data_IF_440054682746
#
_entry.id   IF_440054682746
#
_cell.length_a   1.000
_cell.length_b   1.000
_cell.length_c   1.000
_cell.angle_alpha   90.00
_cell.angle_beta   90.00
_cell.angle_gamma   90.00
#
_symmetry.space_group_name_H-M   'P 1'
#
loop_
_entity.id
_entity.type
_entity.pdbx_description
1 polymer ?
#
# COMPACT_ATOMS: atom_id res chain seq x y z
N UNK A 1 -5.98 -7.83 -8.68
CA UNK A 1 -7.01 -7.09 -8.30
C UNK A 1 -6.75 -5.58 -9.07
N UNK A 2 -8.03 -5.39 -10.06
CA UNK A 2 -7.87 -3.59 -10.68
C UNK A 2 -8.04 -2.64 -9.69
N UNK A 3 -8.50 -1.41 -10.05
CA UNK A 3 -8.97 -0.65 -8.87
C UNK A 3 -10.75 -0.40 -8.96
N UNK A 4 -11.10 -0.84 -10.68
CA UNK A 4 -12.66 -0.84 -11.23
C UNK A 4 -12.88 -2.45 -10.03
N UNK A 5 -12.33 -3.61 -9.61
CA UNK A 5 -12.35 -5.04 -8.79
C UNK A 5 -12.89 -4.12 -7.45
N UNK A 6 -11.78 -3.61 -6.92
CA UNK A 6 -11.74 -3.14 -5.64
C UNK A 6 -13.14 -2.21 -5.62
N UNK A 7 -12.96 -1.23 -6.65
CA UNK A 7 -14.68 -0.06 -5.98
C UNK A 7 -15.73 -1.13 -6.20
N UNK A 8 -15.81 -2.07 -7.34
CA UNK A 8 -17.08 -2.55 -7.29
C UNK A 8 -17.18 -3.75 -6.03
N UNK A 9 -15.99 -4.06 -5.32
CA UNK A 9 -16.07 -4.67 -4.12
C UNK A 9 -16.40 -4.09 -2.80
N UNK A 10 -16.15 -2.49 -2.43
CA UNK A 10 -16.57 -1.69 -1.95
C UNK A 10 -18.02 -1.40 -2.12
N UNK A 11 -18.60 -0.97 -2.90
CA UNK A 11 -19.86 -0.80 -3.48
C UNK A 11 -20.79 -1.71 -2.87
N UNK A 12 -20.47 -3.35 -2.96
CA UNK A 12 -20.96 -4.66 -2.61
C UNK A 12 -20.75 -4.46 -1.33
N UNK A 13 -20.19 -4.56 -0.70
CA UNK A 13 -19.52 -5.08 1.09
C UNK A 13 -20.28 -3.63 1.34
N UNK A 14 -20.73 -2.34 1.12
CA UNK A 14 -21.85 -1.22 1.42
C UNK A 14 -23.18 -1.70 0.98
N UNK A 15 -23.34 -2.40 0.14
CA UNK A 15 -24.64 -2.98 0.21
C UNK A 15 -25.13 -4.15 0.68
N UNK A 16 -24.43 -5.11 1.20
CA UNK A 16 -24.70 -5.90 1.99
C UNK A 16 -24.30 -6.14 3.62
N UNK A 17 -24.10 -5.16 3.59
CA UNK A 17 -24.01 -4.78 5.43
C UNK A 17 -24.52 -3.43 5.31
N UNK A 18 -24.83 -2.94 4.45
CA UNK A 18 -25.74 -1.23 5.38
C UNK A 18 -25.23 -0.63 5.90
N UNK A 19 -23.87 -0.63 5.83
CA UNK A 19 -22.98 0.60 6.20
C UNK A 19 -21.82 0.84 4.47
N UNK A 20 -21.45 2.30 5.26
CA UNK A 20 -21.16 2.58 4.20
C UNK A 20 -19.04 2.51 3.96
N UNK A 21 -19.30 1.71 2.95
CA UNK A 21 -17.52 1.34 2.44
C UNK A 21 -17.11 1.94 1.17
N UNK A 22 -15.67 2.07 1.56
CA UNK A 22 -14.79 2.92 0.13
C UNK A 22 -13.91 2.30 0.45
N UNK A 23 -12.81 2.68 -0.60
CA UNK A 23 -11.24 2.98 -0.55
C UNK A 23 -11.12 4.10 0.65
N UNK A 24 -9.88 4.08 0.82
CA UNK A 24 -9.35 5.37 1.25
C UNK A 24 -9.05 6.17 0.55
N UNK A 25 -8.86 7.61 0.50
CA UNK A 25 -8.09 8.07 0.03
C UNK A 25 -6.89 8.21 0.38
N UNK A 26 -5.97 8.87 -0.80
CA UNK A 26 -4.67 8.88 -0.59
C UNK A 26 -3.88 9.52 1.04
N UNK A 27 -4.72 10.54 1.10
CA UNK A 27 -4.00 11.07 2.52
C UNK A 27 -4.27 10.39 3.78
N UNK A 28 -5.74 9.31 3.87
CA UNK A 28 -5.39 9.14 4.72
C UNK A 28 -4.92 7.63 4.69
N UNK A 29 -4.42 6.50 3.74
CA UNK A 29 -3.53 6.06 3.48
C UNK A 29 -2.48 6.68 4.00
N UNK A 30 -1.75 7.69 3.90
CA UNK A 30 -0.42 7.98 4.34
C UNK A 30 -0.23 8.25 5.56
N UNK A 31 -1.37 8.60 6.09
CA UNK A 31 -2.04 9.01 7.60
C UNK A 31 -1.85 7.88 8.14
N UNK A 32 -2.31 6.95 7.45
CA UNK A 32 -2.63 5.43 8.38
C UNK A 32 -1.34 4.97 8.72
N UNK A 33 -0.29 4.94 7.74
CA UNK A 33 0.68 4.41 7.46
C UNK A 33 1.93 5.08 8.17
N UNK A 34 1.71 6.73 8.03
CA UNK A 34 3.26 6.95 8.98
C UNK A 34 2.73 6.89 10.73
N UNK A 35 1.23 6.94 11.01
CA UNK A 35 1.40 6.28 12.47
C UNK A 35 1.58 7.21 13.33
N UNK A 36 1.74 8.39 12.66
CA UNK A 36 2.63 9.80 13.57
C UNK A 36 3.77 9.84 13.46
N UNK A 37 4.93 9.22 12.77
CA UNK A 37 5.70 9.25 12.35
C UNK A 37 6.03 10.05 10.87
N UNK A 38 7.40 10.86 10.77
CA UNK A 38 7.47 11.99 9.59
C UNK A 38 9.04 11.17 9.44
N UNK A 39 9.23 10.15 9.54
CA UNK A 39 10.44 9.31 9.07
C UNK A 39 10.03 9.14 7.53
N UNK A 40 11.23 8.51 7.01
CA UNK A 40 11.33 7.59 5.63
C UNK A 40 10.71 6.72 5.69
N UNK A 41 10.98 5.84 6.40
CA UNK A 41 9.85 4.26 6.40
C UNK A 41 9.09 5.08 7.63
N UNK A 42 8.02 3.66 7.54
CA UNK A 42 6.91 4.02 9.04
C UNK A 42 8.25 3.42 10.37
N UNK A 43 9.06 2.56 9.81
CA UNK A 43 9.65 2.12 11.67
C UNK A 43 10.75 2.50 11.71
N UNK A 44 10.90 4.18 10.49
CA UNK A 44 12.54 4.74 11.14
C UNK A 44 13.35 5.59 9.68
N UNK A 45 14.19 6.00 9.75
CA UNK A 45 14.89 6.64 8.70
C UNK A 45 15.98 6.04 7.93
N UNK A 46 16.55 4.43 8.73
CA UNK A 46 17.47 2.90 8.22
C UNK A 46 16.83 2.20 7.99
N UNK A 47 17.28 1.30 7.12
CA UNK A 47 17.06 0.11 7.21
C UNK A 47 16.45 -0.79 7.89
N UNK A 48 15.86 -1.53 8.04
CA UNK A 48 14.62 -2.01 9.14
C UNK A 48 15.43 -3.16 9.98
N UNK A 49 15.53 -3.26 11.17
CA UNK A 49 16.56 -4.46 11.85
C UNK A 49 15.90 -4.84 12.67
N UNK A 50 14.87 -5.58 12.67
CA UNK A 50 13.48 -6.54 12.67
C UNK A 50 12.45 -6.44 11.77
N UNK A 51 11.54 -7.51 11.85
CA UNK A 51 10.88 -7.84 10.95
C UNK A 51 9.43 -6.91 11.24
N UNK A 52 9.15 -5.78 9.90
CA UNK A 52 8.51 -5.19 10.14
C UNK A 52 7.21 -4.91 8.66
N UNK A 53 8.00 -6.21 7.67
CA UNK A 53 6.51 -6.68 6.95
C UNK A 53 6.95 -7.48 6.16
N UNK A 54 6.41 -7.66 5.25
CA UNK A 54 6.57 -8.32 3.70
C UNK A 54 6.79 -7.53 2.76
N UNK A 55 8.63 -7.40 2.82
CA UNK A 55 9.37 -6.81 2.07
C UNK A 55 10.94 -7.19 1.35
N UNK A 56 10.90 -6.76 0.28
CA UNK A 56 12.65 -7.44 -0.54
C UNK A 56 13.55 -7.34 0.19
N UNK A 57 13.53 -8.34 0.83
CA UNK A 57 15.04 -8.67 1.52
C UNK A 57 16.44 -9.06 0.62
N UNK A 58 17.65 -8.81 0.95
CA UNK A 58 18.69 -10.00 0.86
C UNK A 58 18.45 -11.00 0.64
N UNK A 59 18.54 -11.56 2.05
CA UNK A 59 18.06 -12.76 2.54
C UNK A 59 17.05 -13.39 1.90
N UNK A 60 16.24 -12.78 1.08
CA UNK A 60 14.93 -13.72 0.33
C UNK A 60 15.41 -14.93 -0.67
N UNK A 61 14.83 -15.47 -0.46
CA UNK A 61 15.16 -16.69 -1.79
C UNK A 61 14.09 -17.44 -1.81
N UNK A 62 13.60 -17.33 -3.87
CA UNK A 62 12.78 -18.40 -4.36
C UNK A 62 13.44 -19.99 -4.36
N UNK A 63 12.15 -20.35 -4.86
CA UNK A 63 12.29 -22.31 -4.89
C UNK A 63 13.40 -22.26 -5.61
N UNK A 64 13.16 -21.58 -6.94
CA UNK A 64 14.68 -21.97 -7.61
C UNK A 64 15.79 -21.06 -7.51
N UNK A 65 15.86 -20.56 -6.20
CA UNK A 65 17.22 -19.91 -5.17
C UNK A 65 17.62 -18.86 -6.13
N UNK A 66 16.57 -17.81 -6.66
CA UNK A 66 16.66 -16.52 -7.14
C UNK A 66 16.59 -15.76 -5.84
N UNK A 67 17.66 -14.12 -6.32
CA UNK A 67 17.33 -13.52 -4.87
C UNK A 67 17.28 -11.94 -5.99
N UNK A 68 16.86 -11.42 -4.72
CA UNK A 68 16.36 -9.72 -5.01
C UNK A 68 17.76 -8.76 -5.25
N UNK A 69 18.24 -8.17 -6.49
CA UNK A 69 19.41 -7.31 -6.72
C UNK A 69 19.31 -6.00 -6.30
N UNK A 70 18.10 -5.44 -5.74
CA UNK A 70 17.69 -4.38 -4.81
C UNK A 70 16.73 -4.70 -3.94
N UNK A 71 17.27 -4.96 -2.85
CA UNK A 71 16.64 -5.22 -1.56
C UNK A 71 17.12 -4.66 -0.09
N UNK A 72 16.60 -4.77 0.60
CA UNK A 72 17.32 -4.62 2.06
C UNK A 72 17.86 -5.12 2.66
N UNK A 73 19.44 -5.25 3.07
CA UNK A 73 20.67 -5.67 3.53
C UNK A 73 19.76 -6.36 4.56
N UNK A 74 20.20 -7.97 4.84
CA UNK A 74 20.40 -8.60 6.08
C UNK A 74 18.69 -8.22 6.34
N UNK A 75 17.51 -8.49 5.30
CA UNK A 75 16.29 -8.88 5.75
C UNK A 75 15.99 -10.32 4.76
N UNK A 76 15.21 -10.45 6.02
CA UNK A 76 14.38 -12.07 5.28
C UNK A 76 13.36 -12.32 6.15
N UNK A 77 12.39 -11.90 5.46
CA UNK A 77 10.83 -12.20 5.93
C UNK A 77 10.18 -13.72 5.86
N UNK A 78 10.80 -14.25 5.03
CA UNK A 78 10.75 -15.67 4.99
C UNK A 78 9.58 -16.15 3.99
N UNK A 79 9.42 -15.15 2.89
CA UNK A 79 8.41 -15.39 1.70
C UNK A 79 9.55 -14.33 0.60
N UNK A 80 9.42 -15.68 -0.48
CA UNK A 80 9.01 -14.89 -1.82
C UNK A 80 8.03 -14.35 -2.56
N UNK A 81 6.73 -13.90 -2.24
CA UNK A 81 5.60 -13.77 -2.33
C UNK A 81 4.60 -13.29 -1.73
N UNK A 82 3.51 -13.02 -1.97
CA UNK A 82 2.48 -12.29 -0.70
C UNK A 82 2.52 -12.98 0.63
N UNK A 83 2.93 -12.57 1.70
CA UNK A 83 2.73 -13.34 2.64
C UNK A 83 1.39 -13.21 3.23
N UNK A 84 0.48 -14.03 4.54
CA UNK A 84 -1.04 -14.17 4.84
C UNK A 84 -0.96 -12.97 5.57
N UNK A 85 -2.21 -12.26 5.35
CA UNK A 85 -2.53 -11.01 6.00
C UNK A 85 -2.32 -10.98 7.72
N UNK A 86 -1.75 -9.81 8.29
CA UNK A 86 -1.37 -9.82 10.05
C UNK A 86 -0.64 -10.65 10.28
N UNK A 87 0.69 -10.85 8.94
CA UNK A 87 2.58 -11.55 10.10
C UNK A 87 2.94 -11.22 10.40
N UNK A 88 3.44 -9.41 10.72
CA UNK A 88 3.99 -8.75 10.94
C UNK A 88 2.95 -7.79 12.14
N UNK A 89 3.73 -7.33 12.67
CA UNK A 89 3.31 -6.28 13.92
C UNK A 89 2.14 -5.15 13.32
N UNK A 90 1.23 -4.96 14.07
CA UNK A 90 0.82 -3.56 13.83
C UNK A 90 1.08 -2.41 14.02
N UNK A 91 1.04 -1.31 12.93
CA UNK A 91 1.57 0.23 13.77
C UNK A 91 0.80 0.33 14.87
N UNK A 92 1.30 1.67 15.23
CA UNK A 92 0.58 2.82 16.42
C UNK A 92 -0.82 2.81 16.52
N UNK A 93 -1.77 2.58 15.46
CA UNK A 93 -2.92 2.64 14.71
C UNK A 93 -3.74 1.27 15.06
N UNK A 94 -2.65 -0.20 14.98
CA UNK A 94 -3.85 -1.01 15.42
C UNK A 94 -3.43 -1.58 13.64
N UNK A 95 -3.34 -1.15 13.46
CA UNK A 95 -3.60 -1.55 11.66
C UNK A 95 -2.37 -2.31 10.88
N UNK A 96 -2.29 -3.23 10.53
CA UNK A 96 -1.65 -4.45 9.27
C UNK A 96 -1.01 -3.72 8.07
N UNK A 97 0.41 -4.73 7.55
CA UNK A 97 0.48 -4.67 6.44
C UNK A 97 0.50 -3.39 5.38
N UNK A 98 0.43 -2.07 6.24
CA UNK A 98 0.38 -0.83 5.75
C UNK A 98 1.98 -0.32 4.64
N UNK A 99 2.38 -0.93 5.18
CA UNK A 99 3.75 -1.25 4.14
C UNK A 99 4.50 -2.63 3.90
N UNK A 100 4.21 -2.87 2.48
CA UNK A 100 4.77 -4.82 2.09
C UNK A 100 3.77 -5.45 1.78
N UNK A 101 3.97 -6.48 1.40
CA UNK A 101 2.65 -7.42 1.02
C UNK A 101 2.35 -6.90 -0.22
N UNK A 102 1.25 -6.33 0.00
CA UNK A 102 0.93 -6.03 -1.77
C UNK A 102 0.74 -4.07 -1.83
N UNK A 103 1.44 -3.96 -2.89
CA UNK A 103 0.94 -2.14 -2.82
C UNK A 103 -0.97 -2.05 -3.14
N UNK A 104 -1.02 -1.09 -2.71
CA UNK A 104 -2.82 -0.86 -2.65
C UNK A 104 -3.14 0.13 -3.30
N UNK A 105 -4.43 0.13 -3.55
CA UNK A 105 -5.35 1.16 -4.81
C UNK A 105 -5.79 2.27 -3.54
N UNK A 106 -5.94 3.12 -4.21
CA UNK A 106 -6.34 4.37 -3.00
C UNK A 106 -7.60 4.55 -4.04
N UNK A 107 -8.82 5.68 -3.53
CA UNK A 107 -9.76 5.99 -4.18
C UNK A 107 -9.40 7.50 -5.39
N UNK A 108 -7.82 7.66 -5.53
CA UNK A 108 -7.49 9.39 -5.91
C UNK A 108 -7.17 9.37 -6.82
N UNK A 109 -7.27 9.80 -8.53
CA UNK A 109 -6.79 10.16 -9.44
C UNK A 109 -5.12 10.27 -9.28
N UNK A 110 -4.46 9.97 -10.30
CA UNK A 110 -3.17 10.69 -10.13
C UNK A 110 -2.55 12.03 -11.30
N UNK A 111 -2.21 12.32 -9.66
CA UNK A 111 -1.55 14.20 -9.93
C UNK A 111 -0.36 14.43 -10.18
N UNK A 112 0.67 14.89 -10.76
CA UNK A 112 2.08 15.13 -10.87
C UNK A 112 2.57 15.57 -9.56
N UNK A 113 1.60 16.75 -8.98
CA UNK A 113 2.15 17.32 -7.40
C UNK A 113 0.67 17.78 -6.62
N UNK A 114 0.52 18.12 -5.11
CA UNK A 114 -0.17 18.26 -4.67
C UNK A 114 -0.75 19.66 -4.60
N UNK A 115 -0.19 20.61 -5.16
CA UNK A 115 -0.73 22.08 -5.49
C UNK A 115 -2.47 21.48 -5.72
N UNK A 116 -2.80 21.89 -5.12
CA UNK A 116 -4.94 21.93 -5.67
C UNK A 116 -5.45 21.13 -5.10
N UNK A 117 -4.53 19.87 -3.86
CA UNK A 117 -5.10 18.83 -2.98
C UNK A 117 -6.02 19.28 -2.42
N UNK A 118 -7.34 18.67 -1.89
CA UNK A 118 -7.92 18.45 -0.94
C UNK A 118 -7.60 18.62 0.08
N UNK A 119 -7.94 19.67 1.09
CA UNK A 119 -7.07 20.42 2.12
C UNK A 119 -7.34 19.39 3.78
N UNK A 120 -8.59 18.66 3.77
CA UNK A 120 -9.18 18.27 3.96
C UNK A 120 -9.21 16.41 4.40
N UNK A 121 -8.29 16.24 3.58
CA UNK A 121 -7.87 14.50 3.33
C UNK A 121 -8.73 13.82 2.66
N UNK A 122 -10.12 14.64 1.92
CA UNK A 122 -11.34 13.86 0.92
C UNK A 122 -10.13 13.14 -0.03
N UNK A 123 -10.85 12.37 -1.11
CA UNK A 123 -10.26 12.10 -2.32
C UNK A 123 -10.05 12.67 -3.66
N UNK A 124 -9.04 12.78 -4.09
CA UNK A 124 -8.82 14.39 -5.32
C UNK A 124 -9.04 13.28 -6.27
N UNK A 125 -10.16 13.42 -6.65
CA UNK A 125 -11.02 12.91 -8.11
C UNK A 125 -11.75 14.36 -8.98
N UNK A 126 -11.47 13.67 -10.20
CA UNK A 126 -11.92 14.51 -11.47
C UNK A 126 -12.14 13.23 -12.82
N UNK A 127 -13.48 14.05 -13.35
CA UNK A 127 -13.86 13.24 -14.31
C UNK A 127 -12.69 12.59 -15.54
N UNK A 128 -13.16 11.80 -15.86
CA UNK A 128 -12.34 11.09 -17.25
C UNK A 128 -10.83 10.62 -16.53
N UNK A 129 -10.73 10.77 -14.94
CA UNK A 129 -9.37 10.02 -14.60
C UNK A 129 -8.85 8.68 -15.50
N UNK A 130 -8.09 8.42 -16.07
CA UNK A 130 -7.37 7.37 -16.57
C UNK A 130 -6.05 6.91 -15.65
N UNK A 131 -5.83 7.69 -14.32
CA UNK A 131 -4.57 6.88 -13.81
C UNK A 131 -5.24 6.63 -12.38
N UNK A 132 -4.89 6.05 -11.50
CA UNK A 132 -4.93 6.03 -10.28
C UNK A 132 -4.16 5.81 -9.46
N UNK A 133 -3.98 6.38 -7.85
CA UNK A 133 -2.76 6.16 -7.24
C UNK A 133 -2.72 4.95 -7.02
N UNK A 134 -1.22 4.85 -6.59
CA UNK A 134 -0.96 3.40 -5.48
C UNK A 134 -0.33 3.57 -4.49
N UNK A 135 0.00 2.92 -3.31
CA UNK A 135 0.46 3.17 -2.22
C UNK A 135 0.80 2.48 -1.33
N UNK A 136 1.68 2.10 -0.82
CA UNK A 136 2.55 1.34 -0.11
C UNK A 136 3.64 0.29 -0.64
N UNK A 137 4.22 0.04 -0.29
CA UNK A 137 5.37 -1.15 -1.19
C UNK A 137 4.63 -2.52 -1.16
N UNK A 138 4.90 -3.44 -1.78
CA UNK A 138 4.38 -4.61 -2.17
C UNK A 138 5.39 -5.42 -1.90
N UNK A 139 5.93 -6.79 -2.02
CA UNK A 139 6.85 -8.29 -1.29
C UNK A 139 8.06 -7.89 -2.51
N UNK A 140 7.67 -7.21 -3.67
CA UNK A 140 8.52 -7.00 -4.82
C UNK A 140 8.99 -5.81 -4.97
N UNK A 141 8.61 -5.12 -3.92
CA UNK A 141 8.99 -3.18 -4.54
C UNK A 141 10.74 -3.40 -3.37
N UNK A 142 11.20 -2.02 -4.17
CA UNK A 142 13.09 -1.65 -3.78
C UNK A 142 12.63 -1.16 -2.61
N UNK A 143 13.71 -1.04 -1.88
CA UNK A 143 14.25 0.19 -0.44
C UNK A 143 13.41 1.57 -0.81
N UNK A 144 13.81 1.98 -2.06
CA UNK A 144 13.16 3.42 -2.37
C UNK A 144 11.52 3.36 -2.62
N UNK A 145 11.12 2.43 -3.34
CA UNK A 145 9.59 2.29 -3.47
C UNK A 145 8.77 2.02 -1.49
N UNK A 146 9.51 1.29 -0.39
CA UNK A 146 9.09 1.12 0.42
C UNK A 146 8.86 2.84 1.37
N UNK A 147 9.13 3.70 0.57
CA UNK A 147 9.46 5.54 1.44
C UNK A 147 8.25 5.68 1.71
N UNK A 148 7.63 6.02 2.95
CA UNK A 148 5.98 6.46 3.15
C UNK A 148 5.72 7.18 2.15
N UNK A 149 6.08 8.30 1.55
CA UNK A 149 5.91 9.15 0.97
C UNK A 149 5.70 8.67 -0.56
N UNK A 150 6.63 7.42 -1.04
CA UNK A 150 6.49 6.95 -2.24
C UNK A 150 4.97 6.33 -2.91
N UNK A 151 4.99 7.18 -4.27
CA UNK A 151 3.71 6.84 -5.12
C UNK A 151 3.64 6.34 -6.25
N UNK A 152 3.19 5.44 -6.47
CA UNK A 152 2.52 4.82 -7.53
C UNK A 152 1.15 4.91 -8.35
N UNK A 153 1.19 4.58 -9.81
CA UNK A 153 0.36 4.91 -10.38
C UNK A 153 -0.55 3.49 -11.80
N UNK A 154 -1.19 2.86 -11.89
CA UNK A 154 -1.46 2.29 -12.78
C UNK A 154 -2.79 3.37 -13.35
N UNK A 155 -3.15 2.69 -14.50
CA UNK A 155 -4.49 2.76 -15.64
C UNK A 155 -5.81 1.70 -14.61
N UNK A 156 -7.07 2.19 -14.30
CA UNK A 156 -7.89 1.56 -13.51
C UNK A 156 -8.23 0.30 -13.84
N UNK A 157 -7.62 -0.47 -15.04
CA UNK A 157 -8.02 -1.55 -15.07
C UNK A 157 -7.15 -2.48 -15.24
N UNK A 158 -5.84 -2.08 -14.75
CA UNK A 158 -4.49 -2.98 -14.13
C UNK A 158 -4.43 -3.82 -13.86
N UNK A 159 -3.90 -5.07 -13.29
CA UNK A 159 -3.92 -6.28 -12.75
C UNK A 159 -2.28 -6.81 -12.54
N UNK A 160 -1.61 -7.15 -11.29
CA UNK A 160 -0.64 -7.92 -11.50
C UNK A 160 -0.66 -8.13 -9.70
N UNK A 161 0.32 -9.26 -9.86
CA UNK A 161 0.13 -10.29 -7.96
C UNK A 161 0.71 -9.98 -7.13
N UNK A 162 0.86 -8.15 -7.29
CA UNK A 162 1.89 -7.35 -6.25
C UNK A 162 0.76 -5.88 -5.67
N UNK A 163 -0.39 -6.24 -6.53
CA UNK A 163 -1.25 -5.09 -6.41
C UNK A 163 -2.53 -5.68 -5.82
N UNK A 164 -2.61 -4.84 -4.59
CA UNK A 164 -4.41 -5.28 -3.65
C UNK A 164 -4.98 -3.66 -3.32
N UNK A 165 -5.99 -4.08 -2.65
CA UNK A 165 -6.37 -3.07 -1.86
C UNK A 165 -7.13 -3.16 -0.22
N UNK A 166 -7.54 -2.32 0.35
CA UNK A 166 -8.28 -2.48 1.44
C UNK A 166 -9.21 -1.36 1.11
N UNK A 167 -10.30 -1.32 2.17
CA UNK A 167 -11.75 -0.89 2.33
C UNK A 167 -11.47 -0.63 3.99
N UNK A 168 -12.39 0.83 3.71
CA UNK A 168 -12.34 1.88 4.83
C UNK A 168 -13.78 2.07 5.06
N UNK A 169 -14.46 1.85 6.32
CA UNK A 169 -15.92 2.22 7.02
C UNK A 169 -15.75 3.74 7.16
N UNK A 170 -16.83 4.67 6.73
CA UNK A 170 -17.13 5.28 7.54
C UNK A 170 -18.39 5.85 8.70
N UNK A 171 -17.76 6.12 9.69
CA UNK A 171 -18.82 5.99 11.18
C UNK A 171 -19.99 6.39 11.56
#
# INVERSE_FOLDING_TARGET
>A
VSWTDAKSYADWVSRETGKPYRLPSEAEFEYVMRAGSNTRYPWGDSNPTRLVGNLTGDGDRSESRRNWVNAFPDYDDGYWGPAPVRSYEANRFGIHDMNGNVSEWVEDCWHDSYARAPADGSPWVNPGCNRRVIRGASWASSPEQARTAFRLTAAPNSTNARLGFRVVREL
#
